data_IF_500528294080
#
_entry.id   IF_500528294080
#
_cell.length_a   1.000
_cell.length_b   1.000
_cell.length_c   1.000
_cell.angle_alpha   90.00
_cell.angle_beta   90.00
_cell.angle_gamma   90.00
#
_symmetry.space_group_name_H-M   'P 1'
#
loop_
_entity.id
_entity.type
_entity.pdbx_description
1 polymer ?
#
# COMPACT_ATOMS: atom_id res chain seq x y z
N UNK A 1 -20.88 47.77 -60.10
CA UNK A 1 -21.43 46.80 -60.96
C UNK A 1 -21.32 45.71 -60.69
N UNK A 2 -23.06 45.15 -61.14
CA UNK A 2 -23.74 44.14 -61.28
C UNK A 2 -23.68 42.53 -60.56
N UNK A 3 -24.47 42.08 -59.84
CA UNK A 3 -26.29 42.13 -60.41
C UNK A 3 -27.01 41.58 -59.65
N UNK A 4 -28.20 41.90 -59.15
CA UNK A 4 -29.74 41.75 -59.70
C UNK A 4 -30.23 40.85 -58.73
N UNK A 5 -31.63 41.21 -58.62
CA UNK A 5 -32.87 40.53 -57.77
C UNK A 5 -33.88 40.30 -58.23
N UNK A 6 -34.51 39.31 -58.59
CA UNK A 6 -36.11 39.37 -58.60
C UNK A 6 -36.60 38.03 -57.89
N UNK A 7 -37.53 38.05 -57.37
CA UNK A 7 -39.14 38.59 -57.69
C UNK A 7 -39.92 37.23 -57.81
N UNK A 8 -40.14 36.36 -57.09
CA UNK A 8 -41.68 35.72 -56.37
C UNK A 8 -42.73 35.55 -57.48
N UNK A 9 -43.38 34.68 -57.29
CA UNK A 9 -44.89 34.34 -57.70
C UNK A 9 -45.43 34.55 -59.23
N UNK A 10 -46.49 33.56 -59.83
CA UNK A 10 -47.68 32.55 -59.29
C UNK A 10 -48.02 31.78 -60.06
N UNK A 11 -48.20 30.82 -60.46
CA UNK A 11 -49.95 30.20 -59.86
C UNK A 11 -50.21 28.87 -59.86
N UNK A 12 -51.29 28.44 -59.34
CA UNK A 12 -52.39 27.68 -59.83
C UNK A 12 -52.33 25.96 -60.45
N UNK A 13 -52.97 24.60 -59.93
CA UNK A 13 -54.63 24.74 -59.59
C UNK A 13 -54.70 23.99 -58.93
N UNK A 14 -55.44 23.56 -58.15
CA UNK A 14 -56.48 22.30 -57.81
C UNK A 14 -56.33 21.08 -56.98
N UNK A 15 -56.98 21.36 -55.70
CA UNK A 15 -57.47 19.66 -55.23
C UNK A 15 -58.84 19.77 -55.74
N UNK A 16 -59.48 18.73 -55.30
CA UNK A 16 -59.20 17.24 -54.99
C UNK A 16 -60.12 16.25 -55.24
N UNK A 17 -60.49 14.90 -54.52
CA UNK A 17 -61.51 13.67 -54.34
C UNK A 17 -61.55 12.63 -54.54
N UNK A 18 -61.45 11.29 -53.57
CA UNK A 18 -61.88 9.98 -53.77
C UNK A 18 -61.18 8.93 -54.97
N UNK A 19 -60.68 7.92 -54.16
CA UNK A 19 -61.52 6.56 -54.23
C UNK A 19 -60.34 6.25 -53.24
N UNK A 20 -61.48 4.87 -52.48
CA UNK A 20 -60.87 3.96 -51.23
C UNK A 20 -61.19 2.52 -51.33
N UNK A 21 -59.89 2.20 -51.30
CA UNK A 21 -59.69 0.89 -51.84
C UNK A 21 -58.73 -0.12 -50.98
N UNK A 22 -59.31 -0.46 -49.93
CA UNK A 22 -58.51 -1.55 -49.54
C UNK A 22 -58.72 -2.74 -49.80
N UNK A 23 -57.56 -3.13 -50.08
CA UNK A 23 -57.25 -4.35 -50.56
C UNK A 23 -55.82 -5.10 -49.77
N UNK A 24 -55.74 -6.19 -48.84
CA UNK A 24 -55.16 -7.49 -48.84
C UNK A 24 -54.03 -7.34 -47.90
N UNK A 25 -53.63 -7.96 -47.13
CA UNK A 25 -52.49 -8.82 -46.50
C UNK A 25 -51.44 -9.21 -47.57
N UNK A 26 -50.30 -8.70 -47.86
CA UNK A 26 -49.01 -9.31 -46.81
C UNK A 26 -47.91 -9.08 -48.44
N UNK A 27 -46.55 -8.88 -47.58
CA UNK A 27 -45.38 -9.31 -48.51
C UNK A 27 -44.51 -10.27 -47.29
N UNK A 28 -43.94 -11.14 -47.60
CA UNK A 28 -42.69 -11.26 -47.03
C UNK A 28 -42.07 -11.57 -45.88
N UNK A 29 -42.17 -12.21 -44.50
CA UNK A 29 -41.82 -12.49 -43.45
C UNK A 29 -40.42 -12.97 -43.91
N UNK A 30 -39.21 -11.97 -43.88
CA UNK A 30 -37.69 -12.38 -44.14
C UNK A 30 -37.77 -13.06 -42.24
N UNK A 31 -37.70 -13.77 -42.56
CA UNK A 31 -37.11 -14.84 -41.40
C UNK A 31 -35.77 -14.14 -40.64
N UNK A 32 -35.73 -12.77 -39.85
CA UNK A 32 -34.69 -12.43 -39.35
C UNK A 32 -34.50 -14.08 -38.18
N UNK A 33 -33.82 -14.79 -38.64
CA UNK A 33 -32.93 -15.96 -37.79
C UNK A 33 -31.94 -14.83 -36.64
N UNK A 34 -32.58 -14.90 -35.43
CA UNK A 34 -31.70 -14.41 -34.04
C UNK A 34 -30.82 -14.35 -34.18
N UNK A 35 -29.64 -13.61 -34.27
CA UNK A 35 -27.99 -14.04 -33.93
C UNK A 35 -28.42 -14.71 -32.56
N UNK A 36 -27.68 -16.20 -32.86
CA UNK A 36 -27.74 -16.86 -31.60
C UNK A 36 -26.60 -15.98 -30.01
N UNK A 37 -26.63 -15.59 -29.15
CA UNK A 37 -26.30 -14.65 -28.09
C UNK A 37 -24.64 -15.81 -28.35
N UNK A 38 -23.87 -14.92 -29.27
CA UNK A 38 -22.75 -15.58 -28.99
C UNK A 38 -21.96 -15.16 -27.55
N UNK A 39 -21.92 -16.46 -27.07
CA UNK A 39 -20.58 -15.93 -26.11
C UNK A 39 -19.77 -14.60 -26.06
N UNK A 40 -20.87 -13.79 -24.86
CA UNK A 40 -20.14 -12.73 -24.41
C UNK A 40 -19.02 -13.34 -23.85
N UNK A 41 -17.93 -13.28 -24.42
CA UNK A 41 -16.48 -13.17 -23.29
C UNK A 41 -16.60 -13.12 -21.70
N UNK A 42 -16.78 -14.20 -21.15
CA UNK A 42 -16.73 -14.15 -19.30
C UNK A 42 -15.75 -13.38 -19.22
N UNK A 43 -15.22 -12.58 -19.46
CA UNK A 43 -14.09 -11.56 -18.38
C UNK A 43 -14.51 -12.01 -17.01
N UNK A 44 -14.00 -12.62 -16.07
CA UNK A 44 -13.87 -12.61 -14.71
C UNK A 44 -14.36 -11.15 -14.42
N UNK A 45 -15.37 -10.84 -13.73
CA UNK A 45 -15.39 -9.99 -12.92
C UNK A 45 -14.69 -9.16 -12.35
N UNK A 46 -13.53 -9.28 -12.43
CA UNK A 46 -12.71 -8.96 -10.95
C UNK A 46 -13.48 -7.73 -10.16
N UNK A 47 -13.21 -8.06 -8.69
CA UNK A 47 -13.97 -7.31 -7.70
C UNK A 47 -13.37 -6.28 -7.47
N UNK A 48 -13.80 -4.90 -6.92
CA UNK A 48 -12.73 -3.91 -6.89
C UNK A 48 -11.67 -4.20 -5.63
N UNK A 49 -10.15 -4.15 -5.87
CA UNK A 49 -9.27 -4.68 -5.07
C UNK A 49 -9.81 -3.56 -3.34
N UNK A 50 -9.62 -4.11 -2.06
CA UNK A 50 -9.77 -2.88 -1.09
C UNK A 50 -8.56 -3.61 -0.35
N UNK A 51 -8.36 -2.25 0.69
CA UNK A 51 -7.03 -3.33 2.00
C UNK A 51 -8.35 -3.18 3.07
N UNK A 52 -7.64 -4.66 3.79
CA UNK A 52 -8.10 -4.69 5.30
C UNK A 52 -7.91 -3.75 6.24
N UNK A 53 -9.02 -3.09 6.76
CA UNK A 53 -8.52 -1.74 8.02
C UNK A 53 -8.31 -2.28 9.28
N UNK A 54 -8.47 -4.26 9.22
CA UNK A 54 -8.08 -4.49 10.28
C UNK A 54 -6.50 -5.05 10.81
N UNK A 55 -5.73 -4.25 9.15
CA UNK A 55 -4.45 -4.72 9.42
C UNK A 55 -3.89 -3.71 9.39
N UNK A 56 -4.59 -2.57 8.35
CA UNK A 56 -3.66 -1.04 7.83
C UNK A 56 -4.00 -0.48 9.33
N UNK A 57 -5.50 -0.38 10.13
CA UNK A 57 -5.61 0.93 11.06
C UNK A 57 -4.37 0.17 12.34
N UNK A 58 -4.17 -0.59 12.73
CA UNK A 58 -3.04 -0.82 13.56
C UNK A 58 -2.05 -0.86 13.29
N UNK A 59 -1.54 -1.07 11.75
CA UNK A 59 -0.05 -0.70 11.45
C UNK A 59 0.36 0.92 11.37
N UNK A 60 -0.94 1.80 11.31
CA UNK A 60 -1.08 2.78 11.35
C UNK A 60 -0.82 3.94 12.58
N UNK A 61 -1.67 3.18 13.90
CA UNK A 61 -1.39 3.50 14.65
C UNK A 61 -0.21 3.15 15.58
N UNK A 62 0.12 1.82 14.88
CA UNK A 62 1.59 1.56 15.39
C UNK A 62 2.58 3.05 15.03
N UNK A 63 2.46 3.00 13.40
CA UNK A 63 3.39 4.05 12.86
C UNK A 63 3.24 5.39 13.52
N UNK A 64 1.87 5.99 13.94
CA UNK A 64 1.44 7.01 14.55
C UNK A 64 2.54 7.39 16.02
N UNK A 65 2.34 5.97 17.11
CA UNK A 65 3.33 6.01 17.89
C UNK A 65 4.63 6.52 17.68
N UNK A 66 5.51 5.77 16.80
CA UNK A 66 6.88 5.85 16.29
C UNK A 66 6.91 7.28 16.08
N UNK A 67 6.05 8.20 15.13
CA UNK A 67 6.38 9.44 14.63
C UNK A 67 6.17 10.47 16.22
N UNK A 68 5.23 10.27 16.96
CA UNK A 68 5.24 10.83 18.42
C UNK A 68 5.97 11.15 19.00
N UNK A 69 6.72 9.67 19.49
CA UNK A 69 8.09 9.45 20.16
C UNK A 69 8.93 10.23 19.38
N UNK A 70 9.31 10.59 18.74
CA UNK A 70 10.39 11.33 18.08
C UNK A 70 10.38 13.18 18.59
N UNK A 71 9.41 13.74 19.19
CA UNK A 71 9.62 14.90 19.49
C UNK A 71 9.03 14.68 20.83
N UNK A 72 9.71 13.88 21.01
CA UNK A 72 10.00 13.38 22.87
C UNK A 72 11.63 13.07 22.75
N UNK A 73 12.11 14.21 23.74
CA UNK A 73 13.82 14.50 23.95
C UNK A 73 14.40 13.58 24.86
N UNK A 74 13.88 12.50 25.95
CA UNK A 74 14.61 12.05 26.46
C UNK A 74 13.79 10.46 27.09
N UNK A 75 12.85 9.91 25.97
CA UNK A 75 12.17 8.76 26.54
C UNK A 75 12.99 8.05 27.23
N UNK A 76 12.18 7.84 28.87
CA UNK A 76 12.46 7.02 29.76
C UNK A 76 12.59 5.36 29.21
N UNK A 77 11.66 5.38 28.00
CA UNK A 77 11.70 3.49 27.87
C UNK A 77 13.20 3.03 26.87
N UNK A 78 13.91 4.57 26.65
CA UNK A 78 14.80 3.92 25.50
C UNK A 78 16.38 4.34 26.59
N UNK A 79 16.26 4.86 27.99
CA UNK A 79 17.11 5.28 28.87
C UNK A 79 17.52 3.43 29.11
N UNK A 80 17.00 2.60 28.57
CA UNK A 80 18.09 1.28 29.64
C UNK A 80 19.48 1.08 29.99
N UNK A 81 19.46 0.93 31.17
CA UNK A 81 21.06 0.24 31.08
C UNK A 81 21.84 0.11 30.39
N UNK A 82 23.18 0.80 30.80
CA UNK A 82 24.35 0.36 29.78
C UNK A 82 24.37 -1.24 29.32
N UNK A 83 24.60 -1.74 30.69
CA UNK A 83 24.95 -3.18 30.88
C UNK A 83 23.94 -4.37 29.65
N UNK A 84 24.90 -4.66 28.76
CA UNK A 84 25.44 -6.00 27.83
C UNK A 84 23.76 -6.82 27.15
N UNK A 85 22.73 -6.03 27.02
CA UNK A 85 21.62 -6.80 26.42
C UNK A 85 21.92 -6.48 24.89
N UNK A 86 21.95 -7.72 24.01
CA UNK A 86 21.76 -7.96 23.08
C UNK A 86 20.31 -7.44 22.24
N UNK A 87 19.89 -7.01 21.18
CA UNK A 87 18.67 -6.94 19.92
C UNK A 87 17.56 -5.86 21.04
N UNK A 88 18.26 -5.04 22.09
CA UNK A 88 17.10 -4.54 22.59
C UNK A 88 16.94 -3.00 23.02
N UNK A 89 18.25 -2.22 21.66
CA UNK A 89 18.84 -0.75 21.71
C UNK A 89 18.95 -0.29 20.36
N UNK A 90 19.34 -0.80 19.43
CA UNK A 90 19.60 -0.62 18.35
C UNK A 90 21.13 0.25 18.15
N UNK A 91 21.57 0.10 18.80
CA UNK A 91 23.02 1.01 19.06
C UNK A 91 23.67 1.59 17.93
N UNK A 92 24.36 2.19 17.90
CA UNK A 92 25.54 2.46 17.35
C UNK A 92 26.83 2.28 17.85
N UNK A 93 28.08 2.13 17.20
CA UNK A 93 29.22 1.38 17.25
C UNK A 93 30.14 2.39 18.53
N UNK A 94 29.57 3.48 18.98
CA UNK A 94 29.62 4.38 20.04
C UNK A 94 28.99 3.99 21.49
N UNK A 95 27.97 2.64 20.95
CA UNK A 95 27.27 2.40 21.92
C UNK A 95 25.85 2.95 22.57
N UNK A 96 25.86 4.01 21.96
CA UNK A 96 24.46 5.37 21.89
C UNK A 96 23.23 4.51 20.98
N UNK A 97 22.39 4.61 21.68
CA UNK A 97 21.05 4.35 20.98
C UNK A 97 20.53 4.70 19.94
N UNK A 98 20.66 4.74 18.51
CA UNK A 98 19.95 4.99 17.43
C UNK A 98 19.20 6.44 17.24
N UNK A 99 18.18 6.16 18.31
CA UNK A 99 17.32 7.31 17.74
C UNK A 99 17.81 8.71 18.73
N UNK A 100 18.53 8.38 20.03
CA UNK A 100 18.74 9.78 20.79
C UNK A 100 19.96 10.00 19.39
N UNK A 101 21.08 9.16 19.12
CA UNK A 101 22.21 9.77 18.05
C UNK A 101 21.86 10.48 16.79
N UNK A 102 20.25 10.06 16.42
CA UNK A 102 19.78 10.47 15.13
C UNK A 102 18.97 11.91 15.79
N UNK A 103 18.77 12.36 17.07
CA UNK A 103 18.16 13.43 17.32
C UNK A 103 19.33 14.81 17.39
N UNK A 104 20.36 13.69 18.12
CA UNK A 104 21.63 15.01 18.29
C UNK A 104 22.51 15.30 16.74
N UNK A 105 22.27 14.15 15.73
CA UNK A 105 23.13 14.70 14.84
C UNK A 105 22.19 15.03 13.16
N UNK A 106 20.99 14.49 13.03
CA UNK A 106 20.28 15.26 12.01
C UNK A 106 19.56 16.40 12.27
N UNK A 107 19.12 17.02 11.13
CA UNK A 107 18.48 18.81 11.11
C UNK A 107 16.97 18.56 12.11
N UNK A 108 16.52 18.75 13.24
CA UNK A 108 15.63 18.73 13.76
C UNK A 108 14.38 19.15 13.12
N UNK A 109 14.27 20.37 12.46
CA UNK A 109 13.10 20.70 11.63
C UNK A 109 12.96 19.72 9.88
N UNK A 110 13.84 19.26 9.67
CA UNK A 110 13.82 17.94 8.67
C UNK A 110 13.07 16.94 9.41
N UNK A 111 13.45 16.33 10.44
CA UNK A 111 13.24 14.95 10.87
C UNK A 111 12.07 15.15 11.81
N UNK A 112 11.39 16.10 12.40
CA UNK A 112 10.37 16.17 13.25
C UNK A 112 9.57 17.25 12.34
N UNK A 113 9.99 17.89 11.52
CA UNK A 113 8.98 18.76 10.80
C UNK A 113 8.41 18.30 9.49
N UNK A 114 9.87 18.35 8.80
CA UNK A 114 9.36 17.26 7.39
C UNK A 114 9.12 15.74 7.11
N UNK A 115 9.40 15.48 8.05
CA UNK A 115 8.99 13.57 7.79
C UNK A 115 8.07 12.89 9.35
N UNK A 116 8.62 13.13 10.93
CA UNK A 116 7.51 12.76 11.46
C UNK A 116 6.22 12.79 11.58
N UNK A 117 6.39 14.47 11.54
CA UNK A 117 4.77 15.51 11.82
C UNK A 117 4.00 14.80 10.47
N UNK A 118 4.46 14.70 8.78
CA UNK A 118 3.97 14.04 7.71
C UNK A 118 3.23 12.49 7.81
N UNK A 119 4.26 11.78 8.64
CA UNK A 119 4.03 10.59 8.88
C UNK A 119 3.07 10.27 9.79
N UNK A 120 3.19 11.34 10.67
CA UNK A 120 1.24 11.08 11.71
C UNK A 120 0.26 11.08 11.54
N UNK A 121 -0.16 12.31 10.19
CA UNK A 121 -0.95 12.70 9.49
C UNK A 121 -1.12 11.55 8.24
N UNK A 122 -0.17 11.19 7.63
CA UNK A 122 -0.22 10.02 6.98
C UNK A 122 -1.09 8.69 7.63
N UNK A 123 -0.52 8.63 8.59
CA UNK A 123 -1.21 7.21 9.37
C UNK A 123 -2.59 7.26 9.70
N UNK A 124 -2.67 8.96 9.87
CA UNK A 124 -3.85 8.91 10.62
C UNK A 124 -5.19 8.96 9.42
N UNK A 125 -4.69 9.53 7.83
CA UNK A 125 -5.23 9.74 6.74
C UNK A 125 -5.62 9.02 5.95
N UNK A 126 -4.57 8.00 6.01
CA UNK A 126 -4.26 7.16 4.79
C UNK A 126 -5.40 5.81 5.42
N UNK A 127 -6.00 5.50 6.44
CA UNK A 127 -6.66 4.37 6.44
C UNK A 127 -7.79 5.00 6.18
N UNK A 128 -8.81 5.81 6.60
CA UNK A 128 -9.60 6.83 6.24
C UNK A 128 -9.64 6.96 4.79
N UNK A 129 -9.12 7.22 3.70
CA UNK A 129 -8.62 7.14 2.58
C UNK A 129 -9.57 5.57 1.89
N UNK A 130 -9.81 5.00 2.57
CA UNK A 130 -10.03 3.30 2.13
C UNK A 130 -11.36 3.00 2.40
N UNK A 131 -11.88 3.99 3.37
CA UNK A 131 -13.09 3.54 3.61
C UNK A 131 -14.47 3.97 2.83
N UNK A 132 -15.03 3.17 2.47
CA UNK A 132 -15.96 3.31 1.02
C UNK A 132 -17.02 4.32 1.53
N UNK A 133 -17.58 4.23 2.77
CA UNK A 133 -18.69 5.40 2.77
C UNK A 133 -18.48 6.76 3.22
N UNK A 134 -17.03 7.09 3.85
CA UNK A 134 -16.31 8.26 3.70
C UNK A 134 -16.16 9.09 2.53
N UNK A 135 -15.85 7.87 1.96
CA UNK A 135 -15.60 9.17 -0.09
C UNK A 135 -17.28 9.19 -0.49
N UNK A 136 -18.01 8.36 -0.18
CA UNK A 136 -19.64 8.36 -0.64
C UNK A 136 -20.20 9.98 -0.05
N UNK A 137 -20.41 9.66 1.09
CA UNK A 137 -20.52 11.00 2.14
C UNK A 137 -19.97 12.10 2.58
N UNK A 138 -18.76 12.28 1.72
CA UNK A 138 -17.85 13.65 1.74
C UNK A 138 -16.60 13.36 0.61
N UNK A 139 -17.71 13.84 -0.42
CA UNK A 139 -16.46 13.18 -1.70
C UNK A 139 -15.87 14.36 -2.21
N UNK A 140 -15.65 15.56 -1.81
CA UNK A 140 -14.63 16.91 -1.62
C UNK A 140 -13.80 16.80 -0.95
N UNK A 141 -14.15 16.25 0.23
CA UNK A 141 -13.09 16.06 1.40
C UNK A 141 -11.80 15.09 0.97
N UNK A 142 -12.70 14.10 0.65
CA UNK A 142 -12.19 12.60 0.67
C UNK A 142 -11.13 13.00 -0.87
N UNK A 143 -11.38 13.99 -2.11
CA UNK A 143 -10.57 13.98 -3.04
C UNK A 143 -9.47 15.22 -2.46
N UNK A 144 -9.52 15.86 -1.70
CA UNK A 144 -8.53 17.09 -1.15
C UNK A 144 -7.81 16.23 -0.26
N UNK A 145 -8.31 14.76 0.47
CA UNK A 145 -7.14 14.42 1.61
C UNK A 145 -6.34 13.89 1.06
N UNK A 146 -6.87 13.26 -0.29
CA UNK A 146 -6.62 12.07 -1.15
C UNK A 146 -5.38 12.87 -1.88
N UNK A 147 -5.46 14.28 -2.46
CA UNK A 147 -4.28 15.02 -2.53
C UNK A 147 -3.10 15.36 -1.96
N UNK A 148 -3.74 15.83 -0.61
CA UNK A 148 -2.71 16.19 0.48
C UNK A 148 -1.91 15.14 0.86
N UNK A 149 -2.45 13.91 1.01
CA UNK A 149 -1.44 12.48 1.69
C UNK A 149 -0.55 12.01 0.10
N UNK A 150 -1.11 11.83 -0.59
CA UNK A 150 -0.11 11.92 -1.82
C UNK A 150 0.96 12.73 -2.10
N UNK A 151 0.72 14.01 -1.61
CA UNK A 151 1.94 15.11 -1.79
C UNK A 151 2.63 14.71 0.02
N UNK A 152 1.97 14.33 0.75
CA UNK A 152 2.89 14.18 1.88
C UNK A 152 3.59 12.44 1.56
N UNK A 153 2.79 11.43 0.57
CA UNK A 153 3.95 10.42 0.22
C UNK A 153 4.91 10.86 0.03
N UNK A 154 4.98 11.56 -1.17
CA UNK A 154 6.09 12.49 -2.05
C UNK A 154 6.99 13.07 -1.27
N UNK A 155 6.85 13.47 -0.17
CA UNK A 155 7.60 14.46 0.85
C UNK A 155 8.00 13.52 1.52
N UNK A 156 7.61 12.11 2.72
CA UNK A 156 8.06 11.62 3.15
C UNK A 156 9.24 10.47 2.56
N UNK A 157 8.73 10.64 1.24
CA UNK A 157 10.16 9.51 0.32
C UNK A 157 11.00 10.64 0.28
N UNK A 158 11.05 11.73 -0.14
CA UNK A 158 12.26 12.77 -0.52
C UNK A 158 13.25 12.76 0.88
N UNK A 159 12.02 12.82 2.00
CA UNK A 159 13.11 12.95 3.70
C UNK A 159 13.43 11.81 3.77
N UNK A 160 12.78 10.58 3.51
CA UNK A 160 13.65 9.46 3.55
C UNK A 160 14.79 8.89 3.07
N UNK A 161 14.69 9.50 1.65
CA UNK A 161 15.71 9.52 0.68
C UNK A 161 17.21 10.48 1.17
N UNK A 162 16.80 11.82 1.94
CA UNK A 162 17.55 12.33 2.42
C UNK A 162 18.34 12.23 3.66
N UNK A 163 17.53 11.24 4.26
CA UNK A 163 18.56 10.39 5.82
C UNK A 163 19.28 9.60 5.06
N UNK A 164 18.96 9.00 4.30
CA UNK A 164 19.65 8.08 3.49
C UNK A 164 21.16 8.69 2.79
N UNK A 165 21.05 9.81 2.30
CA UNK A 165 22.19 10.07 1.73
C UNK A 165 22.90 10.78 3.03
N UNK A 166 22.24 11.26 3.26
CA UNK A 166 23.23 12.56 4.73
C UNK A 166 23.18 11.37 5.56
N UNK A 167 23.41 10.25 5.29
CA UNK A 167 23.83 9.43 6.61
C UNK A 167 23.71 9.10 7.96
N UNK A 168 22.37 9.86 7.84
CA UNK A 168 21.51 9.69 9.15
C UNK A 168 20.55 8.43 9.14
N UNK A 169 20.49 7.18 7.97
CA UNK A 169 19.73 5.99 8.03
C UNK A 169 20.39 4.89 9.37
N UNK A 170 19.63 4.26 9.79
CA UNK A 170 20.51 3.16 10.42
C UNK A 170 20.60 1.91 9.61
N UNK A 171 21.89 1.95 8.36
CA UNK A 171 21.60 1.18 7.98
C UNK A 171 23.39 0.15 7.61
N UNK A 172 23.45 -0.75 7.41
CA UNK A 172 24.76 -1.05 6.89
C UNK A 172 25.84 -0.65 5.82
N UNK A 173 27.04 -0.30 5.75
CA UNK A 173 27.69 0.15 4.43
C UNK A 173 27.48 -0.46 3.52
N UNK A 174 27.95 -2.03 4.06
CA UNK A 174 27.65 -2.96 2.72
C UNK A 174 26.17 -3.18 2.84
N UNK A 175 26.17 -3.48 1.33
CA UNK A 175 24.55 -3.90 0.48
C UNK A 175 24.04 -4.89 1.39
N UNK A 176 24.88 -6.42 1.70
CA UNK A 176 24.28 -7.25 2.37
C UNK A 176 24.85 -7.47 3.46
N UNK A 177 24.36 -7.53 4.54
CA UNK A 177 25.19 -7.91 5.80
C UNK A 177 24.60 -9.20 5.77
N UNK A 178 25.95 -10.45 6.62
CA UNK A 178 26.41 -11.58 6.42
C UNK A 178 26.00 -12.44 7.90
N UNK A 179 25.46 -13.06 8.10
CA UNK A 179 24.90 -13.94 9.59
C UNK A 179 25.16 -15.15 9.78
N UNK A 180 26.25 -15.09 10.44
CA UNK A 180 26.32 -16.64 10.95
C UNK A 180 25.50 -16.99 12.54
N UNK A 181 24.62 -17.92 12.55
CA UNK A 181 24.53 -18.80 13.35
C UNK A 181 25.17 -20.60 13.81
N UNK A 182 25.32 -20.52 14.89
CA UNK A 182 25.91 -21.97 15.30
C UNK A 182 25.00 -22.87 14.46
N UNK A 183 26.00 -23.51 14.12
CA UNK A 183 25.04 -24.71 13.53
C UNK A 183 24.38 -24.24 11.52
N UNK A 184 24.12 -23.56 11.37
CA UNK A 184 23.50 -23.02 10.00
C UNK A 184 24.39 -22.29 8.95
N UNK A 185 24.48 -22.43 8.07
CA UNK A 185 24.92 -21.72 7.01
C UNK A 185 24.77 -20.44 6.69
N UNK A 186 25.94 -19.79 6.69
CA UNK A 186 26.01 -18.20 6.58
C UNK A 186 25.08 -17.34 5.54
N UNK A 187 23.93 -16.89 6.35
CA UNK A 187 22.54 -15.84 5.93
C UNK A 187 23.30 -14.73 5.35
N UNK A 188 23.07 -14.09 4.17
CA UNK A 188 22.76 -12.68 3.97
C UNK A 188 21.65 -12.02 4.03
N UNK A 189 21.43 -11.15 4.42
CA UNK A 189 19.88 -10.45 4.38
C UNK A 189 20.23 -9.17 3.25
N UNK A 190 19.45 -8.28 2.67
CA UNK A 190 19.68 -7.18 2.20
C UNK A 190 19.87 -6.15 3.18
N UNK A 191 20.45 -5.19 3.16
CA UNK A 191 19.98 -3.90 4.16
C UNK A 191 19.24 -3.12 3.96
N UNK A 192 19.13 -2.40 4.87
CA UNK A 192 17.89 -1.22 4.52
C UNK A 192 17.77 -0.28 3.54
N UNK A 193 19.23 -0.30 3.33
CA UNK A 193 19.83 0.64 2.29
C UNK A 193 19.28 0.03 0.80
N UNK A 194 18.99 -1.11 0.57
CA UNK A 194 19.24 -2.18 -0.58
C UNK A 194 17.47 -2.22 -0.72
N UNK A 195 16.85 -2.28 0.31
CA UNK A 195 15.50 -2.64 0.42
C UNK A 195 14.83 -1.52 0.11
N UNK A 196 15.22 -0.19 0.75
CA UNK A 196 14.85 1.23 0.16
C UNK A 196 15.08 1.61 -1.30
N UNK A 197 16.74 0.91 -1.86
CA UNK A 197 16.30 1.38 -3.27
C UNK A 197 15.27 0.44 -4.03
N UNK A 198 15.84 -0.39 -3.85
CA UNK A 198 14.19 -1.45 -4.34
C UNK A 198 12.83 -1.18 -4.26
N UNK A 199 12.12 -0.80 -3.16
CA UNK A 199 10.94 -0.17 -2.73
C UNK A 199 10.55 0.90 -3.74
N UNK A 200 11.62 2.13 -3.79
CA UNK A 200 11.43 3.33 -3.56
C UNK A 200 10.67 3.61 -5.33
N UNK A 201 11.15 2.86 -6.21
CA UNK A 201 10.59 2.91 -7.97
C UNK A 201 9.27 2.66 -7.83
N UNK A 202 9.21 1.45 -7.34
CA UNK A 202 7.66 0.94 -6.94
C UNK A 202 6.95 1.95 -6.52
N UNK A 203 7.72 2.50 -5.40
CA UNK A 203 6.01 3.55 -4.58
C UNK A 203 6.58 4.61 -5.23
N UNK A 204 7.26 5.17 -6.11
CA UNK A 204 6.82 6.61 -6.97
C UNK A 204 6.21 5.92 -8.11
N UNK A 205 5.76 5.19 -8.78
CA UNK A 205 4.97 4.67 -9.86
C UNK A 205 3.91 4.49 -9.68
N UNK A 206 3.07 3.80 -8.16
CA UNK A 206 2.36 3.56 -7.53
C UNK A 206 1.60 4.82 -7.63
N UNK A 207 2.05 5.71 -6.63
CA UNK A 207 1.87 6.98 -6.39
C UNK A 207 1.40 7.62 -7.92
N UNK A 208 2.30 7.98 -8.77
CA UNK A 208 1.61 8.54 -10.09
C UNK A 208 0.88 7.88 -10.63
N UNK A 209 0.62 6.04 -10.90
CA UNK A 209 -0.37 6.03 -11.47
C UNK A 209 -1.81 5.97 -10.73
N UNK A 210 -1.78 6.42 -9.15
CA UNK A 210 -2.33 6.42 -8.55
C UNK A 210 -3.28 8.02 -9.00
N UNK A 211 -2.61 9.01 -8.78
CA UNK A 211 -2.59 10.48 -9.09
C UNK A 211 -3.18 10.54 -11.15
N UNK A 212 -3.12 9.92 -11.86
CA UNK A 212 -3.01 9.82 -13.22
C UNK A 212 -4.29 8.95 -13.39
N UNK A 213 -4.35 8.12 -12.99
CA UNK A 213 -5.87 7.05 -12.96
C UNK A 213 -7.06 8.29 -12.31
N UNK A 214 -6.75 8.63 -11.15
CA UNK A 214 -7.57 9.33 -10.71
C UNK A 214 -8.08 10.88 -11.63
N UNK A 215 -7.11 11.60 -12.06
CA UNK A 215 -7.39 12.49 -12.75
C UNK A 215 -8.02 12.04 -14.36
N UNK A 216 -7.60 11.30 -14.93
CA UNK A 216 -8.01 10.25 -15.84
C UNK A 216 -9.58 9.80 -16.08
N UNK A 217 -10.25 10.07 -14.48
CA UNK A 217 -11.64 9.64 -13.79
C UNK A 217 -11.80 8.11 -13.83
N UNK A 218 -10.78 7.18 -14.00
CA UNK A 218 -10.56 5.90 -14.06
C UNK A 218 -10.74 5.42 -12.80
N UNK A 219 -11.25 5.38 -12.07
CA UNK A 219 -11.96 4.97 -10.49
C UNK A 219 -11.67 4.04 -10.43
N UNK A 220 -11.76 2.51 -11.31
CA UNK A 220 -11.51 1.41 -11.38
C UNK A 220 -10.29 0.93 -10.93
N UNK A 221 -9.28 1.75 -12.06
CA UNK A 221 -7.84 1.53 -11.96
C UNK A 221 -7.27 2.53 -10.91
N UNK A 222 -7.57 3.55 -10.46
CA UNK A 222 -6.97 4.45 -9.38
C UNK A 222 -7.66 3.82 -7.90
N UNK A 223 -8.72 2.66 -7.74
CA UNK A 223 -9.08 1.90 -6.40
C UNK A 223 -7.55 1.20 -6.32
N UNK A 224 -7.63 0.32 -7.62
CA UNK A 224 -6.40 -0.34 -7.66
C UNK A 224 -5.15 -0.03 -7.00
N UNK A 225 -4.74 1.32 -8.26
CA UNK A 225 -3.10 1.54 -7.65
C UNK A 225 -2.94 2.30 -6.32
N UNK A 226 -4.26 2.97 -5.69
CA UNK A 226 -4.18 3.43 -4.28
C UNK A 226 -4.11 2.32 -2.84
N UNK A 227 -4.73 1.11 -3.43
CA UNK A 227 -4.27 -0.15 -2.66
C UNK A 227 -3.02 -0.13 -3.20
N UNK A 228 -2.48 -0.24 -4.07
CA UNK A 228 -0.81 -0.52 -4.35
C UNK A 228 -0.04 -0.10 -3.46
N UNK A 229 -0.31 1.33 -3.74
CA UNK A 229 0.45 2.53 -3.09
C UNK A 229 0.83 2.27 -1.75
N UNK A 230 -0.59 2.36 -1.19
CA UNK A 230 -0.62 1.85 0.35
C UNK A 230 -0.05 0.83 0.54
N UNK A 231 -0.58 -0.35 0.44
CA UNK A 231 0.67 -1.52 0.60
C UNK A 231 1.94 -0.85 0.36
N UNK A 232 2.44 -0.72 -0.75
CA UNK A 232 4.22 -0.71 -0.96
C UNK A 232 4.68 0.97 0.32
N UNK A 233 3.60 1.80 0.55
CA UNK A 233 3.76 2.70 1.63
C UNK A 233 4.38 1.49 3.21
N UNK A 234 3.11 0.61 3.49
CA UNK A 234 2.99 0.25 4.46
C UNK A 234 4.83 -0.71 4.97
N UNK A 235 5.12 -0.89 4.00
CA UNK A 235 6.08 -1.89 3.92
C UNK A 235 7.05 -1.29 5.30
N UNK A 236 7.34 0.60 5.41
CA UNK A 236 7.69 1.10 6.79
C UNK A 236 7.34 0.87 7.87
N UNK A 237 6.45 0.85 7.63
CA UNK A 237 5.20 0.84 9.12
C UNK A 237 5.46 -0.56 9.49
N UNK A 238 5.29 -1.80 8.63
CA UNK A 238 5.60 -2.92 9.02
C UNK A 238 6.76 -3.46 9.32
N UNK A 239 7.44 -2.20 8.94
CA UNK A 239 9.20 -2.77 8.97
C UNK A 239 9.73 -2.24 10.90
N UNK A 240 8.37 -1.47 11.39
CA UNK A 240 8.32 -0.80 12.86
C UNK A 240 7.95 -1.76 13.83
N UNK A 241 6.85 -2.40 13.21
CA UNK A 241 6.00 -3.98 13.59
C UNK A 241 7.02 -5.04 13.45
N UNK A 242 8.10 -5.17 12.39
CA UNK A 242 8.93 -6.04 13.17
C UNK A 242 10.14 -6.00 13.99
N UNK A 243 10.46 -4.51 14.16
CA UNK A 243 11.34 -3.66 15.13
C UNK A 243 11.06 -4.28 16.48
N UNK A 244 9.74 -3.55 16.63
CA UNK A 244 9.28 -3.89 17.90
C UNK A 244 9.61 -5.18 18.31
N UNK A 245 8.73 -6.51 17.70
CA UNK A 245 8.32 -7.87 17.67
C UNK A 245 9.68 -8.25 17.93
N UNK A 246 11.12 -7.98 17.33
CA UNK A 246 12.47 -8.50 16.94
C UNK A 246 12.98 -7.67 18.96
N UNK A 247 12.93 -6.60 19.42
CA UNK A 247 13.21 -6.23 20.30
C UNK A 247 12.54 -6.83 21.70
N UNK A 248 11.15 -6.92 21.25
CA UNK A 248 10.85 -7.58 22.14
C UNK A 248 11.02 -9.49 22.45
N UNK A 249 11.47 -9.83 21.74
CA UNK A 249 12.08 -11.20 21.55
C UNK A 249 13.61 -10.95 22.35
N UNK A 250 14.16 -9.99 21.47
CA UNK A 250 15.65 -9.67 22.59
C UNK A 250 15.12 -9.23 23.75
N UNK A 251 14.16 -8.55 24.18
CA UNK A 251 14.11 -8.40 25.59
C UNK A 251 13.75 -9.34 26.34
N UNK A 252 13.01 -10.93 25.55
CA UNK A 252 12.50 -11.82 26.66
C UNK A 252 13.93 -12.71 26.59
N UNK A 253 14.80 -12.54 25.39
CA UNK A 253 16.27 -13.75 25.46
C UNK A 253 17.30 -12.36 26.55
N UNK A 254 16.93 -11.63 26.79
CA UNK A 254 17.61 -10.99 27.67
C UNK A 254 17.60 -11.81 29.59
N UNK A 255 16.68 -12.45 29.66
CA UNK A 255 16.35 -13.26 30.65
C UNK A 255 17.18 -14.17 30.94
N UNK A 256 17.54 -15.15 30.04
CA UNK A 256 18.75 -15.76 29.72
C UNK A 256 20.12 -15.49 30.21
N UNK A 257 20.90 -16.49 30.63
CA UNK A 257 22.26 -15.87 30.93
C UNK A 257 23.26 -15.47 29.60
N UNK A 258 23.72 -14.42 29.51
CA UNK A 258 24.28 -13.75 28.88
C UNK A 258 25.43 -14.28 27.40
N UNK A 259 26.04 -15.33 28.31
CA UNK A 259 27.23 -16.36 28.05
C UNK A 259 25.59 -17.47 26.75
N UNK A 260 25.05 -17.83 26.99
CA UNK A 260 24.24 -18.43 26.28
C UNK A 260 23.65 -17.72 25.01
N UNK A 261 23.38 -16.84 24.88
CA UNK A 261 22.59 -15.85 23.84
C UNK A 261 23.87 -15.35 23.13
N UNK A 262 25.20 -14.84 23.25
CA UNK A 262 26.16 -14.62 22.80
C UNK A 262 26.86 -15.82 21.92
N UNK A 263 26.86 -16.94 22.56
CA UNK A 263 27.81 -18.33 22.06
C UNK A 263 26.13 -18.71 20.74
N UNK A 264 25.25 -18.70 21.11
CA UNK A 264 24.16 -19.06 20.27
C UNK A 264 23.90 -18.20 19.13
N UNK A 265 24.15 -16.73 18.91
CA UNK A 265 24.29 -16.00 17.93
C UNK A 265 25.86 -15.94 17.40
N UNK A 266 26.67 -15.88 17.88
CA UNK A 266 27.81 -15.98 17.38
C UNK A 266 28.53 -14.85 17.49
N UNK A 267 27.69 -13.92 18.82
CA UNK A 267 28.39 -12.20 18.72
C UNK A 267 29.20 -12.42 20.15
N UNK A 268 30.20 -11.59 19.31
CA UNK A 268 31.13 -10.92 20.48
C UNK A 268 30.85 -10.23 21.98
N UNK A 269 31.33 -9.20 22.75
CA UNK A 269 31.11 -9.01 24.02
C UNK A 269 31.23 -7.55 23.62
N UNK A 270 31.86 -7.30 22.84
CA UNK A 270 31.97 -5.75 22.85
C UNK A 270 31.43 -4.96 22.10
N UNK A 271 30.96 -3.59 22.72
CA UNK A 271 29.75 -2.64 22.36
C UNK A 271 30.18 -2.66 20.59
N UNK A 272 31.24 -2.72 19.80
CA UNK A 272 31.30 -2.66 18.56
C UNK A 272 30.40 -3.74 17.63
N UNK A 273 30.67 -5.10 18.29
CA UNK A 273 30.38 -6.31 17.68
C UNK A 273 28.76 -6.60 18.19
N UNK A 274 28.16 -6.00 19.43
CA UNK A 274 26.59 -6.09 19.45
C UNK A 274 26.21 -4.90 18.86
N UNK A 275 26.53 -3.88 18.20
CA UNK A 275 26.12 -2.52 17.74
C UNK A 275 26.20 -3.42 16.42
N UNK A 276 27.27 -4.39 15.96
CA UNK A 276 26.92 -4.70 14.21
C UNK A 276 25.98 -5.90 14.25
N UNK A 277 25.80 -6.64 15.32
CA UNK A 277 24.68 -7.79 15.64
C UNK A 277 23.04 -7.23 15.19
N UNK A 278 23.08 -5.79 16.38
CA UNK A 278 21.60 -5.06 16.64
C UNK A 278 21.35 -4.84 14.77
N UNK A 279 22.38 -4.09 14.12
CA UNK A 279 22.02 -4.00 12.74
C UNK A 279 21.70 -4.73 12.24
N UNK A 280 22.59 -5.85 12.22
CA UNK A 280 21.88 -6.84 11.65
C UNK A 280 20.85 -7.58 11.80
N UNK A 281 20.25 -7.62 12.53
CA UNK A 281 18.64 -7.58 13.42
C UNK A 281 17.59 -6.98 12.76
N UNK A 282 18.04 -5.65 12.63
CA UNK A 282 17.62 -4.49 11.79
C UNK A 282 17.08 -4.81 10.44
N UNK A 283 18.03 -5.16 9.62
CA UNK A 283 18.47 -5.79 8.41
C UNK A 283 17.73 -7.07 8.23
N UNK A 284 17.30 -8.34 9.63
CA UNK A 284 16.23 -8.67 9.04
C UNK A 284 15.31 -8.12 9.58
N UNK A 285 14.74 -7.71 9.97
CA UNK A 285 13.33 -6.50 10.39
C UNK A 285 13.06 -6.12 8.92
N UNK A 286 13.44 -5.60 7.93
CA UNK A 286 13.29 -5.37 6.84
C UNK A 286 13.04 -6.33 5.50
N UNK A 287 13.44 -7.95 5.95
CA UNK A 287 13.01 -8.69 5.15
C UNK A 287 11.33 -9.27 5.77
N UNK A 288 11.41 -9.34 7.00
CA UNK A 288 10.17 -9.58 7.63
C UNK A 288 9.38 -8.75 6.99
N UNK A 289 9.46 -7.27 7.31
CA UNK A 289 8.03 -6.44 6.58
C UNK A 289 8.22 -6.39 4.98
N UNK A 290 9.06 -6.73 4.15
CA UNK A 290 8.81 -7.30 3.12
C UNK A 290 7.96 -8.44 2.55
N UNK A 291 8.27 -9.54 3.58
CA UNK A 291 7.19 -10.40 3.42
C UNK A 291 6.01 -10.10 3.73
N UNK A 292 5.57 -9.78 4.95
CA UNK A 292 4.49 -9.43 5.26
C UNK A 292 3.94 -8.64 4.43
N UNK A 293 4.45 -7.56 3.61
CA UNK A 293 3.28 -6.89 2.58
C UNK A 293 3.40 -7.73 1.32
N UNK A 294 4.17 -8.86 1.23
CA UNK A 294 3.97 -9.27 0.12
C UNK A 294 2.87 -10.49 0.09
N UNK A 295 2.42 -10.86 1.30
CA UNK A 295 1.75 -12.00 1.79
C UNK A 295 0.75 -11.16 1.82
N UNK A 296 0.68 -9.61 2.82
CA UNK A 296 -0.50 -8.82 3.13
C UNK A 296 -1.92 -8.45 1.24
N UNK A 297 -0.29 -8.26 0.56
CA UNK A 297 -0.87 -7.96 -1.27
C UNK A 297 -1.44 -9.00 -1.66
N UNK A 298 -0.76 -10.73 -1.38
CA UNK A 298 -1.29 -11.85 -2.19
C UNK A 298 -2.61 -11.73 -1.76
N UNK A 299 -2.71 -11.39 -0.35
CA UNK A 299 -4.36 -11.72 0.25
C UNK A 299 -5.49 -11.08 -0.45
N UNK A 300 -5.34 -9.74 -0.29
CA UNK A 300 -6.03 -9.04 -1.02
C UNK A 300 -6.41 -9.02 -2.66
N UNK A 301 -5.63 -8.70 -3.25
CA UNK A 301 -5.27 -9.70 -4.49
C UNK A 301 -5.61 -10.44 -5.10
N UNK A 302 -5.96 -11.68 -4.02
CA UNK A 302 -6.28 -13.07 -4.30
C UNK A 302 -8.31 -13.01 -3.79
N UNK A 303 -7.95 -12.55 -3.11
CA UNK A 303 -9.71 -11.94 -2.64
C UNK A 303 -10.21 -11.44 -3.81
N UNK A 304 -9.44 -10.08 -4.39
CA UNK A 304 -10.07 -9.67 -5.69
C UNK A 304 -10.24 -10.06 -6.87
N UNK A 305 -9.69 -11.82 -6.99
CA UNK A 305 -9.47 -12.72 -8.33
C UNK A 305 -8.58 -12.29 -9.33
N UNK A 306 -7.73 -11.66 -8.73
CA UNK A 306 -6.63 -11.05 -9.58
C UNK A 306 -5.75 -12.47 -10.19
N UNK A 307 -5.50 -13.08 -8.72
CA UNK A 307 -4.21 -14.21 -9.35
C UNK A 307 -5.14 -15.69 -9.82
N UNK A 308 -6.55 -15.85 -10.07
CA UNK A 308 -7.44 -16.75 -10.50
C UNK A 308 -6.77 -17.21 -11.55
N UNK A 309 -6.75 -18.62 -12.54
CA UNK A 309 -6.27 -18.89 -13.37
C UNK A 309 -7.60 -18.87 -14.30
N UNK A 310 -7.21 -18.16 -15.67
CA UNK A 310 -8.53 -18.50 -16.27
C UNK A 310 -8.73 -20.56 -16.23
N UNK A 311 -10.24 -20.64 -15.78
CA UNK A 311 -10.34 -21.77 -16.09
C UNK A 311 -10.87 -22.86 -14.73
N UNK A 312 -10.43 -22.16 -13.68
CA UNK A 312 -10.97 -22.52 -12.31
C UNK A 312 -11.83 -21.90 -11.49
N UNK A 313 -13.08 -22.41 -12.41
CA UNK A 313 -14.66 -21.84 -11.70
C UNK A 313 -14.40 -22.93 -10.31
N UNK A 314 -14.46 -21.76 -9.48
CA UNK A 314 -14.86 -21.68 -7.80
C UNK A 314 -16.06 -22.01 -7.82
N UNK A 315 -16.51 -23.24 -7.28
CA UNK A 315 -18.29 -23.53 -7.29
C UNK A 315 -18.58 -22.88 -6.21
N UNK A 316 -18.97 -21.96 -6.92
CA UNK A 316 -19.76 -20.67 -5.00
C UNK A 316 -20.95 -21.91 -4.67
N UNK A 317 -20.58 -22.84 -3.66
CA UNK A 317 -22.23 -23.53 -2.98
C UNK A 317 -23.01 -22.40 -2.68
N UNK A 318 -24.09 -22.27 -3.81
CA UNK A 318 -25.09 -21.37 -3.81
C UNK A 318 -25.92 -22.64 -2.02
N UNK A 319 -26.06 -22.30 -1.15
CA UNK A 319 -27.06 -22.77 -0.36
C UNK A 319 -28.46 -22.20 -1.15
N UNK A 320 -29.11 -23.39 -1.37
CA UNK A 320 -30.28 -23.39 -2.16
C UNK A 320 -30.85 -23.59 -0.13
N UNK A 321 -31.14 -22.89 0.54
CA UNK A 321 -32.32 -22.84 1.33
C UNK A 321 -33.64 -23.07 0.94
N UNK A 322 -33.71 -24.37 0.96
CA UNK A 322 -35.07 -25.25 0.33
C UNK A 322 -35.93 -24.40 2.00
N UNK A 323 -36.94 -23.45 1.67
CA UNK A 323 -38.14 -22.80 2.01
C UNK A 323 -38.85 -24.33 1.88
N UNK A 324 -39.05 -25.06 3.56
CA UNK A 324 -39.74 -26.00 3.37
C UNK A 324 -41.27 -25.11 4.03
N UNK A 325 -42.31 -25.27 2.57
CA UNK A 325 -43.75 -25.12 3.10
C UNK A 325 -44.51 -26.16 3.63
N UNK A 326 -44.87 -25.74 4.81
CA UNK A 326 -45.91 -26.41 5.65
C UNK A 326 -46.97 -25.87 5.35
N UNK A 327 -47.88 -26.83 4.53
CA UNK A 327 -49.55 -26.16 4.50
C UNK A 327 -49.88 -27.59 4.85
N UNK A 328 -50.79 -27.45 5.67
CA UNK A 328 -51.64 -28.10 6.81
C UNK A 328 -51.59 -28.99 7.52
#
# INVERSE_FOLDING_TARGET
>A
MAAVQTRVQTSKEEEPIHSRIQATKNPLRISQVKPSPQLGSMASKKSPVKISQKVMVPLCALMFVFATVIFIEDPSFVRAKETSRLFTKNRVPTGQQFFTYRQATAPMWVYRGLHAFPAAIWSIGMPLQHVDSLRKKWPVLHRSAGYVLLSMSLLLSITGYWFFISKHAYSHENPFHLHSFKGLPLLAWPTFEVTTWFLAPFYWFTMYKTATTARAKKFVQHRKWAVLHTLSASVITAERLSIVTLNAIGMAMSLLPQKVVHEFFGVGYTIPEIAEAELSVFAFANVLAFIFVLSWLYYEFSRAGYFERKGSVRSSTVMETKSGKKDM
#
